data_IF_409100237954
#
_entry.id   IF_409100237954
#
_cell.length_a   1.000
_cell.length_b   1.000
_cell.length_c   1.000
_cell.angle_alpha   90.00
_cell.angle_beta   90.00
_cell.angle_gamma   90.00
#
_symmetry.space_group_name_H-M   'P 1'
#
loop_
_entity.id
_entity.type
_entity.pdbx_description
1 polymer ?
#
# COMPACT_ATOMS: atom_id res chain seq x y z
N UNK A 1 -54.37 19.43 -11.75
CA UNK A 1 -54.18 18.18 -11.41
C UNK A 1 -52.29 18.06 -11.69
N UNK A 2 -51.54 18.46 -10.85
CA UNK A 2 -50.10 18.18 -12.01
C UNK A 2 -49.55 17.07 -10.92
N UNK A 3 -49.33 15.76 -11.68
CA UNK A 3 -48.60 14.97 -11.54
C UNK A 3 -46.57 15.51 -11.11
N UNK A 4 -46.50 15.67 -10.28
CA UNK A 4 -44.56 15.89 -9.67
C UNK A 4 -43.89 14.70 -9.88
N UNK A 5 -43.41 14.31 -10.29
CA UNK A 5 -42.40 13.41 -10.27
C UNK A 5 -41.16 13.43 -9.59
N UNK A 6 -41.04 12.60 -8.33
CA UNK A 6 -40.07 12.53 -7.63
C UNK A 6 -38.87 11.75 -8.31
N UNK A 7 -37.79 12.00 -8.73
CA UNK A 7 -36.59 11.48 -9.07
C UNK A 7 -35.67 11.10 -7.56
N UNK A 8 -35.95 9.88 -7.52
CA UNK A 8 -35.52 8.94 -6.51
C UNK A 8 -34.23 8.64 -6.81
N UNK A 9 -32.88 9.79 -6.35
CA UNK A 9 -31.52 9.25 -6.75
C UNK A 9 -30.95 8.07 -6.60
N UNK A 10 -30.22 6.97 -7.52
CA UNK A 10 -29.41 6.41 -7.27
C UNK A 10 -28.64 6.28 -5.91
N UNK A 11 -28.73 5.19 -4.96
CA UNK A 11 -27.65 5.02 -4.08
C UNK A 11 -26.44 4.60 -4.43
N UNK A 12 -25.58 5.23 -4.10
CA UNK A 12 -24.17 4.53 -5.18
C UNK A 12 -24.04 3.10 -4.07
N UNK A 13 -23.90 2.10 -4.53
CA UNK A 13 -23.43 0.71 -3.97
C UNK A 13 -22.12 0.55 -3.66
N UNK A 14 -21.69 0.61 -2.33
CA UNK A 14 -20.58 0.37 -1.67
C UNK A 14 -20.34 -0.86 -1.76
N UNK A 15 -19.18 -0.90 -2.82
CA UNK A 15 -18.94 -2.56 -3.09
C UNK A 15 -19.11 -3.48 -1.20
N UNK A 16 -20.23 -4.35 -1.67
CA UNK A 16 -20.27 -5.07 -0.40
C UNK A 16 -19.22 -5.91 -0.77
N UNK A 17 -18.04 -5.43 0.01
CA UNK A 17 -16.62 -6.97 0.57
C UNK A 17 -16.94 -7.52 0.94
N UNK A 18 -16.93 -9.11 1.30
CA UNK A 18 -17.04 -9.85 2.14
C UNK A 18 -16.00 -9.84 2.91
N UNK A 19 -16.17 -9.50 4.58
CA UNK A 19 -14.90 -9.11 5.40
C UNK A 19 -14.38 -10.87 6.11
N UNK A 20 -15.15 -12.25 5.44
CA UNK A 20 -14.49 -13.32 6.02
C UNK A 20 -13.63 -14.01 5.39
N UNK A 21 -12.94 -13.51 4.84
CA UNK A 21 -11.56 -14.65 4.15
C UNK A 21 -10.43 -13.39 3.55
N UNK A 22 -10.82 -12.16 3.64
CA UNK A 22 -9.91 -11.28 2.51
C UNK A 22 -8.56 -10.75 3.35
N UNK A 23 -7.43 -10.74 3.23
CA UNK A 23 -6.44 -10.47 3.90
C UNK A 23 -6.42 -9.12 3.57
N UNK A 24 -6.23 -7.71 4.78
CA UNK A 24 -6.21 -6.60 4.04
C UNK A 24 -5.50 -5.90 2.81
N UNK A 25 -5.95 -5.31 2.52
CA UNK A 25 -4.96 -4.78 0.94
C UNK A 25 -3.98 -4.13 1.20
N UNK A 26 -3.60 -3.75 2.69
CA UNK A 26 -2.49 -2.68 2.96
C UNK A 26 -1.95 -3.91 3.50
N UNK A 27 -2.28 -4.70 4.18
CA UNK A 27 -1.55 -5.82 4.99
C UNK A 27 -0.84 -6.68 3.93
N UNK A 28 -1.65 -7.35 2.85
CA UNK A 28 -0.79 -8.01 1.73
C UNK A 28 0.16 -7.12 0.89
N UNK A 29 -0.53 -5.45 0.75
CA UNK A 29 0.94 -4.69 0.22
C UNK A 29 2.04 -4.87 1.48
N UNK A 30 2.23 -4.86 2.55
CA UNK A 30 3.53 -4.61 3.21
C UNK A 30 3.94 -5.65 3.73
N UNK A 31 3.26 -6.88 3.33
CA UNK A 31 4.23 -8.30 3.11
C UNK A 31 4.79 -8.25 2.01
N UNK A 32 4.49 -7.29 1.29
CA UNK A 32 5.70 -7.80 -0.03
C UNK A 32 6.88 -6.83 -0.10
N UNK A 33 6.47 -6.08 1.37
CA UNK A 33 7.81 -5.24 1.15
C UNK A 33 9.19 -5.74 2.35
N UNK A 34 8.85 -6.42 3.20
CA UNK A 34 9.42 -6.77 4.40
C UNK A 34 9.63 -6.20 5.17
N UNK A 35 8.36 -5.08 5.42
CA UNK A 35 7.84 -3.91 6.32
C UNK A 35 7.26 -4.10 7.40
N UNK A 36 6.50 -5.55 7.88
CA UNK A 36 5.43 -6.21 8.23
C UNK A 36 5.52 -6.31 9.73
N UNK A 37 6.92 -6.05 10.23
CA UNK A 37 7.19 -5.99 11.69
C UNK A 37 6.64 -4.77 12.27
N UNK A 38 7.31 -3.71 11.78
CA UNK A 38 6.94 -1.91 12.07
C UNK A 38 5.24 -1.92 11.76
N UNK A 39 4.53 -2.28 10.93
CA UNK A 39 3.51 -2.19 10.49
C UNK A 39 2.16 -3.02 12.08
N UNK A 40 2.84 -4.39 12.06
CA UNK A 40 2.21 -4.60 12.92
C UNK A 40 2.76 -4.00 14.41
N UNK A 41 3.76 -3.51 15.23
CA UNK A 41 4.23 -2.77 16.12
C UNK A 41 3.41 -1.17 16.02
N UNK A 42 3.19 -0.73 14.87
CA UNK A 42 1.83 0.25 15.02
C UNK A 42 0.53 -0.24 14.94
N UNK A 43 -0.07 -1.05 14.46
CA UNK A 43 -1.08 -1.36 14.53
C UNK A 43 -1.70 -1.85 16.54
N UNK A 44 -0.32 -3.05 17.06
CA UNK A 44 -0.39 -2.91 18.20
C UNK A 44 -0.56 -1.83 18.84
N UNK A 45 0.54 -0.70 18.75
CA UNK A 45 0.15 0.61 19.69
C UNK A 45 -0.87 1.23 19.61
N UNK A 46 -1.58 1.46 18.35
CA UNK A 46 -2.89 1.65 18.16
C UNK A 46 -4.02 1.18 18.65
N UNK A 47 -3.89 -0.21 18.87
CA UNK A 47 -4.93 -1.29 19.74
C UNK A 47 -4.98 -0.76 21.46
N UNK A 48 -3.01 -0.47 21.96
CA UNK A 48 -3.28 -0.25 23.41
C UNK A 48 -3.41 1.50 23.67
N UNK A 49 -3.17 2.19 22.68
CA UNK A 49 -3.13 3.57 23.60
C UNK A 49 -4.37 4.15 22.81
N UNK A 50 -4.45 3.84 21.72
CA UNK A 50 -5.70 4.39 20.76
C UNK A 50 -5.59 6.10 20.57
N UNK A 51 -4.47 6.47 20.35
CA UNK A 51 -3.77 7.66 20.35
C UNK A 51 -2.65 7.77 19.68
N UNK A 52 -2.90 8.00 18.10
CA UNK A 52 -1.69 7.68 17.15
C UNK A 52 -0.39 8.68 17.83
N UNK A 53 -0.59 9.52 18.35
CA UNK A 53 0.28 10.88 19.12
C UNK A 53 1.74 10.18 19.82
N UNK A 54 0.80 9.29 20.66
CA UNK A 54 1.91 8.27 21.23
C UNK A 54 2.47 7.14 20.24
N UNK A 55 1.96 7.05 19.32
CA UNK A 55 2.30 5.84 18.56
C UNK A 55 3.07 6.45 17.61
N UNK A 56 4.05 7.47 17.47
CA UNK A 56 4.56 8.74 16.73
C UNK A 56 6.05 7.61 17.00
N UNK A 57 6.38 6.84 17.60
CA UNK A 57 8.08 6.61 17.14
C UNK A 57 7.42 4.77 16.08
N UNK A 58 6.85 4.30 16.95
CA UNK A 58 5.81 3.40 15.50
C UNK A 58 5.69 3.64 14.19
N UNK A 59 5.18 5.01 14.29
CA UNK A 59 4.76 5.80 12.71
C UNK A 59 6.17 5.67 12.24
N UNK A 60 7.36 6.63 12.59
CA UNK A 60 8.10 7.05 12.26
C UNK A 60 9.30 5.48 11.60
N UNK A 61 9.28 4.83 12.51
CA UNK A 61 9.51 3.39 12.12
C UNK A 61 9.12 2.72 10.77
N UNK A 62 7.86 2.87 10.76
CA UNK A 62 7.04 2.00 9.79
C UNK A 62 7.47 3.17 8.58
N UNK A 63 7.23 4.26 8.79
CA UNK A 63 7.70 5.03 7.10
C UNK A 63 9.51 5.31 6.60
N UNK A 64 9.99 4.99 8.03
CA UNK A 64 11.83 4.78 7.87
C UNK A 64 11.69 3.56 6.85
N UNK A 65 11.09 2.49 6.92
CA UNK A 65 11.07 0.88 6.62
C UNK A 65 11.18 1.47 5.14
N UNK A 66 9.74 1.71 4.96
CA UNK A 66 8.84 2.02 3.59
C UNK A 66 10.15 3.32 2.79
N UNK A 67 9.94 4.00 2.94
CA UNK A 67 11.15 5.02 2.10
C UNK A 67 12.31 3.94 1.86
N UNK A 68 12.92 3.44 2.98
CA UNK A 68 14.32 2.58 2.68
C UNK A 68 13.86 1.40 1.23
N UNK A 69 12.57 0.53 1.54
CA UNK A 69 12.50 -0.29 0.43
C UNK A 69 11.63 0.43 -1.08
N UNK A 70 11.45 1.89 -0.85
CA UNK A 70 11.13 2.55 -1.93
C UNK A 70 12.65 3.02 -3.01
N UNK A 71 13.98 3.31 -2.09
CA UNK A 71 15.06 3.99 -2.29
C UNK A 71 15.20 2.55 -2.78
N UNK A 72 15.60 1.26 -2.46
CA UNK A 72 16.19 -0.04 -2.68
C UNK A 72 15.94 -0.43 -4.42
N UNK A 73 14.56 -0.15 -3.67
CA UNK A 73 13.80 -0.74 -5.52
C UNK A 73 14.30 0.32 -6.62
N UNK A 74 14.42 1.77 -6.64
CA UNK A 74 14.88 2.73 -7.59
C UNK A 74 16.21 2.04 -7.74
N UNK A 75 17.38 2.15 -6.72
CA UNK A 75 18.10 1.64 -6.99
C UNK A 75 18.41 0.36 -7.95
N UNK A 76 17.54 -0.57 -7.44
CA UNK A 76 17.34 -1.68 -8.68
C UNK A 76 16.80 -1.96 -9.71
N UNK A 77 16.03 -0.68 -10.00
CA UNK A 77 15.31 -0.15 -11.28
C UNK A 77 16.53 0.64 -12.29
N UNK A 78 17.33 1.10 -11.74
CA UNK A 78 18.26 1.90 -12.31
C UNK A 78 19.09 1.15 -13.26
N UNK A 79 19.44 1.17 -14.44
CA UNK A 79 19.68 0.71 -15.62
C UNK A 79 21.15 0.32 -15.13
N UNK A 80 21.26 -0.93 -14.86
CA UNK A 80 22.68 -1.38 -14.91
C UNK A 80 23.33 -1.08 -16.26
N UNK A 81 23.63 -0.44 -16.47
CA UNK A 81 24.86 -0.08 -17.96
C UNK A 81 26.11 -1.39 -17.64
N UNK A 82 25.55 -2.18 -18.02
CA UNK A 82 26.89 -3.27 -18.35
C UNK A 82 26.47 -4.39 -18.87
N UNK A 83 25.64 -4.52 -19.93
CA UNK A 83 25.55 -5.21 -20.92
C UNK A 83 25.83 -5.14 -22.11
N UNK A 84 26.83 -4.90 -22.46
CA UNK A 84 27.88 -4.90 -23.58
C UNK A 84 27.61 -6.16 -24.39
N UNK A 85 26.39 -5.91 -25.42
CA UNK A 85 26.44 -7.08 -26.63
C UNK A 85 27.19 -6.83 -27.88
N UNK A 86 28.08 -7.37 -28.00
CA UNK A 86 28.81 -7.00 -29.29
C UNK A 86 27.44 -7.62 -30.75
N UNK A 87 27.42 -6.97 -31.32
CA UNK A 87 26.10 -7.35 -32.37
C UNK A 87 26.97 -8.30 -33.17
N UNK A 88 26.25 -9.59 -34.08
CA UNK A 88 26.54 -10.34 -34.68
C UNK A 88 26.76 -9.54 -36.36
N UNK A 89 28.33 -9.42 -36.46
CA UNK A 89 28.66 -8.71 -37.57
C UNK A 89 28.02 -9.75 -38.97
N UNK A 90 27.14 -9.68 -39.79
CA UNK A 90 26.63 -10.23 -41.26
C UNK A 90 28.39 -10.19 -41.75
N UNK A 91 28.65 -11.16 -42.31
CA UNK A 91 28.80 -11.19 -43.92
C UNK A 91 29.89 -12.08 -43.35
#
# INVERSE_FOLDING_TARGET
>A
MGAGKVHGGAGHPWVQVRYEDEEDPVDAMVSRTGCMAQHRALQHCMAEQQDWRHCQPQVRAFRDCMAQRKQEREVQRAPSSSQGHPAPAAE
#
